data_IF_120784595423
#
_entry.id   IF_120784595423
#
_cell.length_a   1.000
_cell.length_b   1.000
_cell.length_c   1.000
_cell.angle_alpha   90.00
_cell.angle_beta   90.00
_cell.angle_gamma   90.00
#
_symmetry.space_group_name_H-M   'P 1'
#
loop_
_entity.id
_entity.type
_entity.pdbx_description
1 polymer ?
#
# COMPACT_ATOMS: atom_id res chain seq x y z
N UNK A 1 30.31 21.62 54.46
CA UNK A 1 29.24 21.71 53.91
C UNK A 1 29.03 20.76 52.85
N UNK A 2 29.11 19.30 53.24
CA UNK A 2 28.72 18.25 52.16
C UNK A 2 27.74 17.30 53.01
N UNK A 3 27.07 17.62 53.94
CA UNK A 3 26.11 16.44 54.45
C UNK A 3 24.00 16.85 53.78
N UNK A 4 24.07 17.91 52.93
CA UNK A 4 23.13 18.35 52.60
C UNK A 4 22.78 17.91 51.30
N UNK A 5 23.19 17.00 50.47
CA UNK A 5 22.76 16.79 49.16
C UNK A 5 22.66 15.03 48.99
N UNK A 6 22.97 14.00 49.69
CA UNK A 6 22.54 12.72 49.93
C UNK A 6 21.37 12.48 50.89
N UNK A 7 20.70 13.14 51.07
CA UNK A 7 19.06 13.33 51.95
C UNK A 7 17.82 13.35 51.27
N UNK A 8 18.07 14.53 49.99
CA UNK A 8 17.26 14.95 49.07
C UNK A 8 16.69 13.30 48.01
N UNK A 9 18.27 12.76 47.73
CA UNK A 9 18.34 11.37 46.94
C UNK A 9 17.94 10.54 47.00
N UNK A 10 17.11 10.02 48.81
CA UNK A 10 16.69 8.94 49.13
C UNK A 10 15.24 8.93 49.40
N UNK A 11 14.46 10.16 49.07
CA UNK A 11 13.04 10.80 49.58
C UNK A 11 12.19 10.57 47.57
N UNK A 12 12.71 10.54 46.63
CA UNK A 12 12.34 10.74 45.26
C UNK A 12 12.32 8.94 44.76
N UNK A 13 12.76 8.02 45.61
CA UNK A 13 12.72 6.91 45.38
C UNK A 13 11.57 6.35 45.64
N UNK A 14 10.74 6.78 46.51
CA UNK A 14 9.80 5.81 47.51
C UNK A 14 8.26 6.37 46.71
N UNK A 15 8.18 6.95 45.97
CA UNK A 15 7.17 7.71 45.41
C UNK A 15 6.93 6.63 43.41
N UNK A 16 6.91 5.42 43.54
CA UNK A 16 6.88 5.25 42.61
C UNK A 16 6.23 3.53 42.76
N UNK A 17 5.33 3.26 44.16
CA UNK A 17 5.06 1.70 44.19
C UNK A 17 3.46 2.47 45.41
N UNK A 18 2.77 2.92 44.52
CA UNK A 18 0.75 2.64 44.99
C UNK A 18 0.47 3.01 43.70
N UNK A 19 -0.15 1.33 43.53
CA UNK A 19 -1.56 1.45 42.71
C UNK A 19 -1.90 1.95 41.37
N UNK A 20 -2.49 0.81 40.45
CA UNK A 20 -3.87 -0.29 40.88
C UNK A 20 -4.26 -1.42 40.11
N UNK A 21 -4.09 -2.03 40.22
CA UNK A 21 -4.80 -3.39 39.69
C UNK A 21 -6.22 -2.73 38.86
N UNK A 22 -6.78 -2.99 37.31
CA UNK A 22 -7.80 -2.87 37.09
C UNK A 22 -7.84 -4.63 36.04
N UNK A 23 -8.45 -5.53 36.48
CA UNK A 23 -9.57 -6.16 35.41
C UNK A 23 -11.09 -6.04 35.16
N UNK A 24 -11.25 -6.22 33.78
CA UNK A 24 -12.74 -6.48 33.76
C UNK A 24 -12.63 -6.99 32.15
N UNK A 25 -13.05 -8.45 32.42
CA UNK A 25 -14.09 -9.31 31.27
C UNK A 25 -13.76 -9.19 29.70
N UNK A 26 -13.93 -10.19 29.57
CA UNK A 26 -14.29 -11.13 28.24
C UNK A 26 -14.31 -10.74 26.91
N UNK A 27 -14.07 -11.28 26.12
CA UNK A 27 -14.96 -12.27 25.69
C UNK A 27 -14.17 -12.75 24.07
N UNK A 28 -13.90 -14.35 24.93
CA UNK A 28 -13.55 -15.48 23.90
C UNK A 28 -14.84 -15.69 23.21
N UNK A 29 -15.85 -15.21 21.82
CA UNK A 29 -16.75 -16.37 21.54
C UNK A 29 -16.20 -17.43 20.58
N UNK A 30 -16.19 -18.69 21.23
CA UNK A 30 -16.29 -19.95 20.13
C UNK A 30 -17.21 -20.03 19.47
N UNK A 31 -17.03 -20.62 18.22
CA UNK A 31 -17.99 -21.66 17.15
C UNK A 31 -16.80 -22.68 17.41
N UNK A 32 -17.23 -23.81 18.14
CA UNK A 32 -17.07 -25.51 17.78
C UNK A 32 -18.40 -25.76 17.16
N UNK A 33 -18.42 -26.03 15.56
CA UNK A 33 -19.58 -26.94 15.05
C UNK A 33 -19.49 -28.16 14.82
N UNK A 34 -20.30 -28.82 16.19
CA UNK A 34 -20.12 -30.38 15.94
C UNK A 34 -21.20 -30.80 15.18
N UNK A 35 -21.06 -31.64 13.98
CA UNK A 35 -21.96 -32.75 13.31
C UNK A 35 -21.91 -33.65 13.06
N UNK A 36 -21.75 -34.69 14.20
CA UNK A 36 -22.05 -35.90 13.76
C UNK A 36 -23.76 -36.37 13.36
N UNK A 37 -24.01 -37.02 12.28
CA UNK A 37 -25.04 -38.23 12.21
C UNK A 37 -25.23 -38.51 10.82
N UNK A 38 -24.73 -39.29 10.39
CA UNK A 38 -25.71 -40.53 9.14
C UNK A 38 -26.79 -40.34 8.61
N UNK A 39 -26.52 -40.78 7.70
CA UNK A 39 -27.14 -41.50 6.67
C UNK A 39 -27.39 -41.51 4.94
N UNK A 40 -27.44 -42.66 4.26
CA UNK A 40 -28.06 -42.38 3.36
C UNK A 40 -27.68 -41.92 1.80
N UNK A 41 -26.69 -42.43 1.36
CA UNK A 41 -27.25 -42.93 -0.28
C UNK A 41 -27.84 -41.96 -0.72
N UNK A 42 -27.71 -40.91 -2.25
CA UNK A 42 -28.17 -41.47 -3.34
C UNK A 42 -27.33 -40.87 -4.57
N UNK A 43 -27.09 -41.50 -5.60
CA UNK A 43 -26.09 -41.29 -6.61
C UNK A 43 -26.79 -39.87 -7.70
N UNK A 44 -26.20 -39.22 -7.64
CA UNK A 44 -26.78 -38.48 -9.13
C UNK A 44 -25.15 -37.76 -9.70
N UNK A 45 -25.19 -38.07 -10.55
CA UNK A 45 -23.74 -37.70 -11.92
C UNK A 45 -24.25 -35.98 -11.75
N UNK A 46 -23.16 -35.86 -11.08
CA UNK A 46 -23.08 -34.47 -11.16
C UNK A 46 -21.77 -34.08 -12.70
N UNK A 47 -22.53 -34.53 -14.40
CA UNK A 47 -22.12 -33.65 -14.86
C UNK A 47 -20.86 -32.61 -14.76
N UNK A 48 -19.84 -32.73 -14.79
CA UNK A 48 -18.47 -31.27 -14.39
C UNK A 48 -18.70 -31.23 -16.22
N UNK A 49 -19.18 -30.33 -16.48
CA UNK A 49 -19.75 -29.11 -17.98
C UNK A 49 -17.74 -28.49 -17.75
N UNK A 50 -16.80 -29.26 -18.60
CA UNK A 50 -15.48 -28.83 -19.08
C UNK A 50 -16.02 -27.50 -19.70
N UNK A 51 -16.04 -26.44 -19.22
CA UNK A 51 -16.16 -25.10 -19.50
C UNK A 51 -14.65 -24.74 -19.61
N UNK A 52 -14.36 -25.28 -20.65
CA UNK A 52 -12.93 -24.43 -21.50
C UNK A 52 -12.67 -22.86 -21.33
N UNK A 53 -11.50 -23.34 -20.42
CA UNK A 53 -11.08 -22.00 -19.69
C UNK A 53 -10.14 -21.31 -21.14
N UNK A 54 -10.62 -20.59 -21.83
CA UNK A 54 -10.21 -20.26 -22.78
C UNK A 54 -8.55 -19.33 -22.71
N UNK A 55 -7.76 -19.95 -22.14
CA UNK A 55 -6.24 -19.33 -22.31
C UNK A 55 -6.53 -18.20 -23.32
N UNK A 56 -7.09 -17.09 -23.48
CA UNK A 56 -6.97 -16.11 -24.29
C UNK A 56 -5.59 -15.40 -24.04
N UNK A 57 -4.60 -15.93 -24.69
CA UNK A 57 -3.04 -15.20 -24.81
C UNK A 57 -3.41 -13.88 -24.52
N UNK A 58 -3.05 -13.01 -23.93
CA UNK A 58 -3.28 -11.34 -23.67
C UNK A 58 -2.91 -11.18 -25.11
N UNK A 59 -4.44 -10.44 -26.01
CA UNK A 59 -3.78 -9.86 -27.30
C UNK A 59 -2.76 -8.45 -26.75
N UNK A 60 -1.67 -8.61 -27.94
CA UNK A 60 -0.78 -7.25 -27.69
C UNK A 60 -2.20 -5.82 -27.73
N UNK A 61 -2.10 -5.26 -26.47
CA UNK A 61 -3.21 -4.21 -26.06
C UNK A 61 -1.78 -3.29 -27.08
N UNK A 62 -2.86 -3.05 -27.97
CA UNK A 62 -1.65 -1.27 -28.53
C UNK A 62 -1.42 -0.39 -27.34
N UNK A 63 -1.60 -0.81 -26.46
CA UNK A 63 -1.34 1.02 -25.09
C UNK A 63 -1.35 1.96 -25.59
N UNK A 64 -2.26 2.84 -25.19
CA UNK A 64 -2.72 4.43 -25.55
C UNK A 64 -1.43 4.88 -25.02
N UNK A 65 -0.68 5.45 -25.85
CA UNK A 65 0.92 5.92 -24.83
C UNK A 65 0.47 7.99 -24.56
N UNK A 66 0.54 8.41 -23.45
CA UNK A 66 0.10 10.17 -23.25
C UNK A 66 1.65 10.38 -22.95
N UNK A 67 2.21 11.25 -23.66
CA UNK A 67 3.37 12.23 -23.26
C UNK A 67 2.59 13.19 -22.38
N UNK A 68 3.94 13.15 -20.64
CA UNK A 68 3.88 13.98 -19.92
C UNK A 68 4.76 14.57 -19.71
N UNK A 69 4.84 15.48 -18.80
CA UNK A 69 6.24 15.92 -18.54
C UNK A 69 6.22 15.91 -16.78
N UNK A 70 7.04 15.60 -16.45
CA UNK A 70 7.53 15.36 -14.38
C UNK A 70 7.48 16.66 -13.78
N UNK A 71 6.19 16.39 -13.21
CA UNK A 71 6.07 18.12 -12.53
C UNK A 71 7.11 17.87 -10.74
N UNK A 72 6.63 16.83 -10.38
CA UNK A 72 7.63 16.15 -8.80
C UNK A 72 7.32 14.81 -8.56
N UNK A 73 7.85 14.30 -8.13
CA UNK A 73 7.54 12.81 -7.42
C UNK A 73 7.34 13.09 -5.89
N UNK A 74 5.95 12.15 -5.86
CA UNK A 74 5.42 12.79 -4.26
C UNK A 74 5.70 11.56 -3.19
N UNK A 75 5.63 10.15 -3.58
CA UNK A 75 6.23 9.22 -3.09
C UNK A 75 6.83 7.83 -4.30
N UNK A 76 7.47 7.01 -3.98
CA UNK A 76 8.30 5.66 -4.62
C UNK A 76 7.29 5.28 -5.96
N UNK A 77 6.04 5.48 -5.50
CA UNK A 77 5.35 4.49 -6.31
C UNK A 77 3.59 6.00 -6.82
N UNK A 78 4.28 7.55 -6.89
CA UNK A 78 3.16 8.53 -6.91
C UNK A 78 4.05 9.87 -7.46
N UNK A 79 3.53 9.81 -8.78
CA UNK A 79 3.96 11.19 -9.41
C UNK A 79 3.09 12.12 -9.89
N UNK A 80 3.73 13.67 -9.82
CA UNK A 80 2.87 14.27 -10.55
C UNK A 80 3.35 15.01 -11.44
N UNK A 81 2.38 14.56 -12.67
CA UNK A 81 2.77 15.26 -13.73
C UNK A 81 2.01 16.41 -14.55
N UNK A 82 2.54 16.72 -15.77
CA UNK A 82 2.06 17.77 -16.86
C UNK A 82 1.64 17.16 -17.99
N UNK A 83 0.05 17.31 -18.69
CA UNK A 83 -0.16 16.55 -19.42
C UNK A 83 -0.30 17.43 -20.77
N UNK A 84 -0.36 17.38 -21.93
CA UNK A 84 -0.13 18.45 -22.94
C UNK A 84 -1.48 19.17 -23.24
N UNK A 85 -2.73 18.98 -22.59
CA UNK A 85 -3.39 19.98 -22.73
C UNK A 85 -2.80 21.06 -21.47
N UNK A 86 -1.99 20.85 -20.75
CA UNK A 86 -1.45 22.16 -19.55
C UNK A 86 -2.17 21.77 -18.32
N UNK A 87 -2.63 20.01 -17.80
CA UNK A 87 -3.58 19.89 -16.87
C UNK A 87 -2.17 19.15 -15.94
N UNK A 88 -2.31 19.31 -14.95
CA UNK A 88 -1.42 18.19 -13.36
C UNK A 88 -2.37 16.91 -13.33
N UNK A 89 -1.84 15.80 -13.68
CA UNK A 89 -2.47 14.88 -12.62
C UNK A 89 -1.34 14.34 -11.93
N UNK A 90 -2.14 13.28 -11.43
CA UNK A 90 -1.35 12.77 -9.98
C UNK A 90 -1.40 11.13 -10.43
N UNK A 91 -0.30 10.72 -10.96
CA UNK A 91 -0.64 9.39 -11.38
C UNK A 91 -0.09 8.63 -10.08
N UNK A 92 -0.60 6.85 -9.69
CA UNK A 92 0.09 5.90 -9.24
C UNK A 92 0.00 4.58 -10.52
N UNK A 93 1.77 4.69 -9.81
CA UNK A 93 2.50 3.82 -10.86
C UNK A 93 1.71 2.10 -10.43
N UNK A 94 1.21 1.51 -11.45
CA UNK A 94 0.50 0.67 -11.74
C UNK A 94 1.58 -0.56 -11.36
N UNK A 95 1.40 -1.50 -10.48
CA UNK A 95 2.19 -2.84 -10.25
C UNK A 95 3.27 -2.50 -8.89
N UNK A 96 3.17 -1.22 -8.53
CA UNK A 96 4.39 -1.46 -7.68
C UNK A 96 3.60 -0.44 -6.66
N UNK A 97 3.87 -0.84 -5.29
CA UNK A 97 3.67 -0.62 -3.89
C UNK A 97 4.41 -0.57 -3.06
N UNK A 98 5.06 1.30 -3.02
CA UNK A 98 6.36 1.09 -2.10
C UNK A 98 6.20 1.87 -0.88
N UNK A 99 6.91 0.70 -0.01
CA UNK A 99 6.88 1.22 1.57
C UNK A 99 6.48 2.89 1.72
N UNK A 100 5.56 3.21 2.88
CA UNK A 100 4.86 4.52 3.01
C UNK A 100 6.01 5.54 3.93
N UNK A 101 6.26 7.09 2.96
CA UNK A 101 7.52 7.70 3.49
C UNK A 101 6.63 8.90 3.95
N UNK A 102 5.46 9.06 3.32
CA UNK A 102 4.93 10.56 3.33
C UNK A 102 3.35 10.31 4.49
N UNK A 103 2.88 9.53 5.02
CA UNK A 103 2.04 9.38 5.35
C UNK A 103 1.70 10.44 7.12
N UNK A 104 0.77 11.06 6.76
CA UNK A 104 0.74 12.38 7.98
C UNK A 104 0.97 12.25 9.45
N UNK A 105 0.20 10.73 9.74
CA UNK A 105 0.13 10.30 11.40
C UNK A 105 0.82 8.92 11.49
N UNK A 106 1.73 8.27 10.51
CA UNK A 106 1.71 7.30 10.49
C UNK A 106 4.26 7.05 10.46
N UNK A 107 4.59 6.21 11.19
CA UNK A 107 5.99 6.62 10.99
C UNK A 107 6.20 5.76 9.42
N UNK A 108 7.52 6.21 9.15
CA UNK A 108 8.09 5.70 7.71
C UNK A 108 8.44 4.75 7.63
N UNK A 109 8.02 4.16 6.92
CA UNK A 109 8.48 2.52 6.84
C UNK A 109 9.89 2.33 6.49
N UNK A 110 10.29 1.01 6.86
CA UNK A 110 11.80 0.81 6.48
C UNK A 110 11.91 0.77 4.44
N UNK A 111 12.78 1.45 4.05
CA UNK A 111 12.68 1.72 2.56
C UNK A 111 11.84 2.78 1.71
N UNK A 112 11.08 3.43 2.69
CA UNK A 112 10.26 4.56 2.08
C UNK A 112 11.15 5.26 1.54
N UNK A 113 12.13 5.98 2.48
CA UNK A 113 12.60 7.08 1.88
C UNK A 113 13.63 7.01 0.35
N UNK A 114 14.30 5.29 0.54
CA UNK A 114 14.96 5.13 -0.56
C UNK A 114 14.17 4.91 -1.91
N UNK A 115 13.24 4.52 -1.48
CA UNK A 115 11.96 4.26 -2.87
C UNK A 115 12.20 5.75 -3.62
N UNK A 116 11.40 6.70 -2.32
CA UNK A 116 11.18 7.59 -2.76
C UNK A 116 12.51 8.67 -3.48
N UNK A 117 13.48 8.45 -2.88
CA UNK A 117 14.56 8.97 -3.50
C UNK A 117 15.27 8.43 -5.17
N UNK A 118 14.82 7.24 -5.02
CA UNK A 118 15.03 6.42 -6.22
C UNK A 118 14.12 6.72 -7.36
N UNK A 119 12.89 6.84 -7.11
CA UNK A 119 12.32 7.77 -7.66
C UNK A 119 12.19 8.74 -8.42
N UNK A 120 13.08 10.41 -7.56
CA UNK A 120 13.25 11.12 -7.63
C UNK A 120 14.26 11.20 -8.87
N UNK A 121 15.22 10.38 -8.64
CA UNK A 121 16.27 10.05 -9.11
C UNK A 121 15.65 9.59 -11.15
N UNK A 122 15.41 8.87 -11.18
CA UNK A 122 14.49 8.64 -12.37
C UNK A 122 13.63 9.52 -12.69
N UNK A 123 12.84 9.77 -12.51
CA UNK A 123 12.14 10.68 -12.35
C UNK A 123 11.66 12.47 -12.09
N UNK A 124 12.68 12.86 -12.72
CA UNK A 124 13.50 14.44 -11.87
C UNK A 124 12.33 15.25 -12.92
N UNK A 125 12.11 16.57 -11.73
CA UNK A 125 11.34 17.41 -12.33
C UNK A 125 11.55 18.30 -13.73
N UNK A 126 11.10 18.49 -14.53
CA UNK A 126 10.97 18.47 -16.19
C UNK A 126 11.43 17.43 -16.88
N UNK A 127 11.61 16.66 -16.50
CA UNK A 127 11.61 14.80 -17.56
C UNK A 127 10.13 14.64 -18.24
N UNK A 128 10.93 14.55 -19.49
CA UNK A 128 9.97 13.88 -20.24
C UNK A 128 9.35 12.39 -20.50
N UNK A 129 7.92 11.70 -19.76
CA UNK A 129 7.77 10.26 -19.55
C UNK A 129 6.81 10.23 -20.61
N UNK A 130 6.39 8.81 -20.69
CA UNK A 130 5.49 8.45 -21.72
C UNK A 130 4.74 7.28 -20.68
N UNK A 131 2.86 7.92 -20.42
CA UNK A 131 2.10 7.50 -19.93
C UNK A 131 1.48 6.28 -20.15
N UNK A 132 1.06 4.59 -20.14
CA UNK A 132 0.73 4.14 -20.37
C UNK A 132 -0.32 3.34 -19.44
N UNK A 133 -2.05 3.94 -19.87
CA UNK A 133 -3.41 3.68 -19.30
C UNK A 133 -3.75 2.46 -19.13
N UNK A 134 -4.20 2.01 -17.64
CA UNK A 134 -4.87 0.42 -17.82
C UNK A 134 -6.34 0.77 -18.52
N UNK A 135 -6.74 -0.13 -18.24
CA UNK A 135 -8.44 -0.54 -18.84
C UNK A 135 -8.98 0.81 -17.84
N UNK A 136 -9.29 0.30 -16.89
CA UNK A 136 -9.74 1.11 -15.74
C UNK A 136 -8.77 2.38 -15.51
N UNK A 137 -8.88 3.62 -15.69
CA UNK A 137 -7.87 4.35 -16.05
C UNK A 137 -7.69 5.57 -14.34
N UNK A 138 -9.07 5.51 -13.87
CA UNK A 138 -8.91 5.95 -12.44
C UNK A 138 -8.86 5.15 -11.02
N UNK A 139 -8.18 5.54 -10.34
CA UNK A 139 -8.81 4.81 -8.92
C UNK A 139 -10.12 5.53 -7.93
N UNK A 140 -10.34 4.99 -6.74
CA UNK A 140 -11.28 5.38 -5.98
C UNK A 140 -11.02 6.71 -5.41
N UNK A 141 -9.92 7.68 -5.91
CA UNK A 141 -9.38 8.82 -5.09
C UNK A 141 -8.85 9.79 -6.06
N UNK A 142 -8.85 9.09 -7.76
CA UNK A 142 -9.31 9.89 -8.84
C UNK A 142 -7.88 10.23 -9.10
N UNK A 143 -6.61 9.20 -8.71
CA UNK A 143 -5.20 9.38 -9.45
C UNK A 143 -5.42 8.26 -10.49
N UNK A 144 -4.27 8.66 -11.41
CA UNK A 144 -4.96 8.08 -12.95
C UNK A 144 -3.80 7.22 -12.46
N UNK A 145 -4.39 6.12 -13.50
CA UNK A 145 -3.45 4.36 -12.90
C UNK A 145 -2.62 4.21 -14.35
N UNK A 146 -1.28 4.20 -14.41
CA UNK A 146 -0.42 4.13 -15.50
C UNK A 146 0.95 3.45 -15.27
N UNK A 147 1.40 2.39 -16.16
CA UNK A 147 2.80 2.54 -15.92
C UNK A 147 3.60 3.69 -16.84
N UNK A 148 4.60 3.66 -15.95
CA UNK A 148 5.36 5.21 -16.26
C UNK A 148 6.69 4.50 -17.46
N UNK A 149 6.85 4.86 -18.88
CA UNK A 149 8.09 4.80 -19.68
C UNK A 149 8.93 5.71 -19.09
N UNK A 150 10.03 5.67 -19.46
CA UNK A 150 11.28 6.47 -19.25
C UNK A 150 12.42 6.60 -20.52
N UNK A 151 12.53 7.03 -21.66
CA UNK A 151 13.11 7.01 -22.27
C UNK A 151 12.01 6.62 -23.45
N UNK A 152 13.06 6.24 -24.57
CA UNK A 152 12.62 6.15 -26.39
C UNK A 152 12.23 4.51 -26.08
N UNK A 153 10.91 3.75 -26.74
CA UNK A 153 10.29 2.60 -26.37
C UNK A 153 11.33 2.08 -28.17
N UNK A 154 12.05 0.84 -27.74
CA UNK A 154 12.26 0.37 -28.80
C UNK A 154 11.84 0.10 -29.73
#
# INVERSE_FOLDING_TARGET
>A
MKKLIVLNLFLLAVLFLVACTNDPSTDENKEDILIETSSAVETDEVEVDEQEHKEESPEESNGTFIQATVVRVVDGDTVIVKLPNNTEERVRLLLIDTPESVHPTKPVQPFGLEASEFAKELMYPGKTVELELDIIERDRYGRLLAYVWIGERC
#
